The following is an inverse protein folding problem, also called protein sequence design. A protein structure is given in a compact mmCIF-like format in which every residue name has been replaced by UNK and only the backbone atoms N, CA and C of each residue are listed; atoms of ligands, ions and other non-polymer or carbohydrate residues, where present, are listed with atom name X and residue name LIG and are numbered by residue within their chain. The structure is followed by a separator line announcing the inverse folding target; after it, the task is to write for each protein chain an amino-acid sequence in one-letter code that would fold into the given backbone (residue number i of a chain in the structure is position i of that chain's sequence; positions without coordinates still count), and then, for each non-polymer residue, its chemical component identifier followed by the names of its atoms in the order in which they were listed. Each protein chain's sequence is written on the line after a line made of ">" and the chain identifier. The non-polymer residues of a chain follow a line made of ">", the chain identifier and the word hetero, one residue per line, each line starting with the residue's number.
data_IF_002290078528
#
_entry.id   IF_002290078528
#
_cell.length_a   1.000
_cell.length_b   1.000
_cell.length_c   1.000
_cell.angle_alpha   90.00
_cell.angle_beta   90.00
_cell.angle_gamma   90.00
#
_symmetry.space_group_name_H-M   'P 1'
#
loop_
_entity.id
_entity.type
_entity.pdbx_description
1 polymer ?
#
# COMPACT_ATOMS: atom_id res chain seq x y z
N UNK A 1 93.20 -5.70 -10.02
CA UNK A 1 92.37 -4.82 -8.87
C UNK A 1 91.16 -4.33 -9.24
N UNK A 2 90.40 -5.12 -9.30
CA UNK A 2 89.10 -4.92 -9.25
C UNK A 2 88.51 -4.97 -7.58
N UNK A 3 88.08 -3.26 -8.05
CA UNK A 3 86.84 -2.95 -6.90
C UNK A 3 85.31 -3.49 -7.00
N UNK A 4 85.15 -4.47 -6.43
CA UNK A 4 83.56 -4.46 -6.57
C UNK A 4 82.78 -4.54 -5.50
N UNK A 5 82.41 -2.79 -5.56
CA UNK A 5 81.70 -2.30 -4.83
C UNK A 5 80.31 -2.73 -5.17
N UNK A 6 79.53 -4.28 -5.16
CA UNK A 6 78.55 -4.29 -5.84
C UNK A 6 77.42 -4.13 -4.21
N UNK A 7 77.29 -2.77 -3.80
CA UNK A 7 75.94 -2.52 -3.11
C UNK A 7 74.55 -2.32 -4.39
N UNK A 8 74.13 -3.65 -4.00
CA UNK A 8 72.44 -3.59 -3.62
C UNK A 8 72.09 -3.00 -3.23
N UNK A 9 71.74 -1.62 -3.28
CA UNK A 9 70.28 -0.97 -2.51
C UNK A 9 69.28 -1.80 -3.07
N UNK A 10 68.74 -2.68 -2.65
CA UNK A 10 67.51 -3.26 -2.83
C UNK A 10 66.52 -2.35 -2.37
N UNK A 11 65.77 -1.21 -3.26
CA UNK A 11 64.70 -0.04 -2.36
C UNK A 11 64.10 -1.04 -2.07
N UNK A 12 64.09 -1.30 -0.47
CA UNK A 12 62.82 -1.87 0.40
C UNK A 12 61.60 -0.87 -0.32
N UNK A 13 61.04 -1.18 -1.55
CA UNK A 13 59.61 -0.75 -1.75
C UNK A 13 58.92 -0.58 -0.78
N UNK A 14 58.41 0.04 0.40
CA UNK A 14 57.64 0.06 1.79
C UNK A 14 56.32 -0.08 0.49
N UNK A 15 56.24 -1.23 0.91
CA UNK A 15 54.91 -1.84 0.76
C UNK A 15 54.31 -1.34 2.37
N UNK A 16 53.28 0.15 1.86
CA UNK A 16 52.38 0.69 2.66
C UNK A 16 51.65 -0.32 2.94
N UNK A 17 51.81 -0.97 4.35
CA UNK A 17 50.75 -1.75 4.69
C UNK A 17 48.91 -0.79 4.60
N UNK A 18 48.66 -1.01 3.37
CA UNK A 18 47.25 -1.26 2.87
C UNK A 18 46.22 -1.69 4.62
N UNK A 19 46.44 -0.75 5.19
CA UNK A 19 45.19 -1.11 6.68
C UNK A 19 43.96 -1.32 5.90
N UNK A 20 44.25 -2.64 5.60
CA UNK A 20 42.80 -3.32 5.60
C UNK A 20 41.70 -3.38 6.90
N UNK A 21 41.78 -2.32 8.24
CA UNK A 21 40.83 -2.02 9.13
C UNK A 21 40.48 -1.13 8.48
N UNK A 22 40.27 -0.11 7.44
CA UNK A 22 39.97 0.82 7.04
C UNK A 22 38.89 0.82 6.45
N UNK A 23 39.47 0.05 5.12
CA UNK A 23 38.44 -0.77 3.89
C UNK A 23 37.49 -1.70 4.62
N UNK A 24 37.97 -2.42 5.51
CA UNK A 24 36.87 -3.28 6.11
C UNK A 24 36.00 -2.59 7.27
N UNK A 25 36.21 -1.25 7.45
CA UNK A 25 35.11 -0.50 8.00
C UNK A 25 34.50 0.23 6.80
N UNK A 26 34.69 0.42 5.87
CA UNK A 26 34.09 0.96 4.36
C UNK A 26 33.07 0.05 4.25
N UNK A 27 33.66 -0.98 3.51
CA UNK A 27 33.23 -1.84 2.73
C UNK A 27 32.36 -3.15 4.09
N UNK A 28 32.00 -2.93 5.39
CA UNK A 28 30.96 -3.56 6.14
C UNK A 28 30.09 -2.42 6.39
N UNK A 29 30.38 -1.48 6.50
CA UNK A 29 29.90 -0.09 6.12
C UNK A 29 28.65 -0.22 4.92
N UNK A 30 29.69 -0.64 4.01
CA UNK A 30 28.54 -0.43 2.31
C UNK A 30 28.24 -2.07 2.31
N UNK A 31 28.51 -3.03 3.08
CA UNK A 31 27.78 -4.47 3.14
C UNK A 31 26.23 -4.31 4.03
N UNK A 32 26.61 -3.07 4.79
CA UNK A 32 25.14 -2.76 5.12
C UNK A 32 24.37 -2.34 3.85
N UNK A 33 24.71 -2.86 3.17
CA UNK A 33 23.89 -2.62 2.05
C UNK A 33 22.65 -4.06 2.33
N UNK A 34 21.23 -3.07 2.99
CA UNK A 34 20.57 -3.25 3.30
C UNK A 34 19.98 -4.96 2.14
N UNK A 35 19.47 -5.99 3.32
CA UNK A 35 19.19 -7.21 2.62
C UNK A 35 17.90 -6.20 1.64
N UNK A 36 17.75 -6.94 0.70
CA UNK A 36 17.08 -6.56 -0.66
C UNK A 36 15.72 -7.12 0.25
N UNK A 37 15.05 -6.03 0.96
CA UNK A 37 13.65 -5.84 1.81
C UNK A 37 12.88 -6.11 0.60
N UNK A 38 12.16 -7.06 0.40
CA UNK A 38 11.17 -6.74 -0.62
C UNK A 38 9.74 -6.69 -0.09
N UNK A 39 9.68 -5.72 0.84
CA UNK A 39 8.82 -5.27 1.60
C UNK A 39 7.99 -3.97 0.99
N UNK A 40 8.92 -3.60 0.15
CA UNK A 40 7.93 -2.63 -0.89
C UNK A 40 6.97 -3.54 -2.14
N UNK A 41 7.28 -4.35 -2.63
CA UNK A 41 6.54 -5.27 -3.42
C UNK A 41 5.89 -6.31 -2.80
N UNK A 42 6.23 -6.53 -1.14
CA UNK A 42 5.45 -7.15 -0.71
C UNK A 42 3.84 -6.50 -0.38
N UNK A 43 4.32 -5.18 0.30
CA UNK A 43 3.16 -4.34 0.79
C UNK A 43 2.11 -4.04 -0.95
N UNK A 44 3.15 -3.59 -2.19
CA UNK A 44 2.12 -3.41 -3.48
C UNK A 44 1.25 -4.61 -3.52
N UNK A 45 2.09 -5.99 -3.68
CA UNK A 45 0.81 -7.37 -3.88
C UNK A 45 -0.30 -7.22 -3.00
N UNK A 46 -0.43 -6.90 -1.54
CA UNK A 46 -1.34 -6.99 -0.55
C UNK A 46 -2.43 -5.63 -1.10
N UNK A 47 -1.86 -4.34 -1.48
CA UNK A 47 -2.60 -3.25 -2.25
C UNK A 47 -3.47 -3.56 -3.28
N UNK A 48 -2.39 -4.70 -4.20
CA UNK A 48 -3.23 -5.21 -5.35
C UNK A 48 -4.29 -6.06 -4.90
N UNK A 49 -4.20 -6.43 -4.08
CA UNK A 49 -5.12 -7.93 -3.47
C UNK A 49 -6.51 -6.94 -2.94
N UNK A 50 -6.27 -6.05 -2.42
CA UNK A 50 -7.34 -4.94 -1.54
C UNK A 50 -7.98 -4.25 -2.89
N UNK A 51 -7.31 -4.11 -4.00
CA UNK A 51 -7.81 -3.21 -4.62
C UNK A 51 -9.00 -4.23 -5.83
N UNK A 52 -8.38 -5.35 -6.01
CA UNK A 52 -9.28 -6.74 -6.33
C UNK A 52 -10.37 -7.20 -5.46
N UNK A 53 -10.49 -6.92 -4.29
CA UNK A 53 -11.24 -7.53 -3.33
C UNK A 53 -12.46 -5.86 -3.62
N UNK A 54 -11.86 -4.99 -3.62
CA UNK A 54 -12.95 -3.68 -3.90
C UNK A 54 -13.54 -3.83 -5.34
N UNK A 55 -13.35 -4.00 -6.69
CA UNK A 55 -13.44 -4.35 -7.59
C UNK A 55 -14.83 -5.39 -7.40
N UNK A 56 -13.90 -6.71 -6.82
CA UNK A 56 -15.38 -7.68 -6.84
C UNK A 56 -16.64 -7.38 -6.08
N UNK A 57 -16.29 -6.73 -4.95
CA UNK A 57 -17.63 -5.85 -4.74
C UNK A 57 -18.24 -4.62 -5.01
N UNK A 58 -17.25 -4.21 -6.20
CA UNK A 58 -17.91 -3.27 -7.09
C UNK A 58 -18.70 -3.81 -8.00
N UNK A 59 -18.23 -5.34 -8.68
CA UNK A 59 -19.05 -6.17 -9.86
C UNK A 59 -20.39 -6.62 -8.71
N UNK A 60 -19.94 -6.69 -8.01
CA UNK A 60 -21.38 -7.51 -6.78
C UNK A 60 -22.61 -6.56 -7.07
N UNK A 61 -22.39 -5.02 -6.48
CA UNK A 61 -23.13 -4.36 -6.61
C UNK A 61 -23.53 -3.73 -7.75
N UNK A 62 -22.92 -3.85 -8.83
CA UNK A 62 -23.61 -3.95 -10.49
C UNK A 62 -24.55 -5.30 -10.52
N UNK A 63 -24.30 -6.28 -9.57
CA UNK A 63 -25.31 -7.07 -10.52
C UNK A 63 -26.55 -7.04 -9.02
N UNK A 64 -26.41 -6.53 -8.18
CA UNK A 64 -27.38 -6.26 -7.55
C UNK A 64 -28.57 -5.32 -8.44
N UNK A 65 -27.89 -3.73 -9.04
CA UNK A 65 -28.31 -2.87 -9.20
C UNK A 65 -28.81 -3.35 -10.72
N UNK A 66 -28.19 -4.03 -11.60
CA UNK A 66 -29.33 -4.69 -12.91
C UNK A 66 -30.07 -5.40 -12.40
N UNK A 67 -30.18 -6.18 -11.54
CA UNK A 67 -31.19 -7.28 -11.26
C UNK A 67 -32.40 -6.78 -10.41
N UNK A 68 -33.58 -6.26 -10.76
CA UNK A 68 -34.74 -6.11 -10.10
C UNK A 68 -35.41 -6.42 -8.92
N UNK A 69 -35.35 -7.57 -9.02
CA UNK A 69 -35.93 -8.66 -7.95
C UNK A 69 -35.27 -8.83 -6.79
N UNK A 70 -33.86 -8.70 -7.25
CA UNK A 70 -32.84 -8.29 -5.87
C UNK A 70 -32.75 -6.95 -5.12
N UNK A 71 -32.72 -6.10 -6.27
CA UNK A 71 -33.24 -5.04 -5.33
C UNK A 71 -34.47 -4.78 -4.72
N UNK A 72 -35.51 -4.86 -5.30
CA UNK A 72 -36.99 -5.05 -4.76
C UNK A 72 -37.05 -6.05 -3.50
N UNK A 73 -35.98 -7.25 -3.32
CA UNK A 73 -35.86 -7.91 -2.49
C UNK A 73 -34.71 -7.41 -1.31
N UNK A 74 -33.89 -6.31 -1.43
CA UNK A 74 -33.19 -5.97 -0.59
C UNK A 74 -33.65 -4.88 0.05
N UNK A 75 -35.06 -4.23 -0.41
CA UNK A 75 -35.89 -2.62 -0.28
C UNK A 75 -36.61 -3.47 0.88
N UNK A 76 -37.14 -4.77 0.55
CA UNK A 76 -38.24 -5.55 1.53
C UNK A 76 -36.86 -5.87 3.02
N UNK A 77 -36.14 -6.58 2.93
CA UNK A 77 -35.27 -6.87 3.48
C UNK A 77 -34.83 -5.59 4.47
N UNK A 78 -34.70 -4.78 3.98
CA UNK A 78 -33.86 -3.05 4.67
C UNK A 78 -35.44 -3.08 5.10
N UNK A 79 -36.44 -2.76 5.57
CA UNK A 79 -37.49 -2.01 5.94
C UNK A 79 -38.20 -3.22 6.84
N UNK A 80 -38.00 -4.18 6.67
CA UNK A 80 -37.90 -5.18 7.81
C UNK A 80 -36.99 -4.64 9.01
N UNK A 81 -35.76 -5.00 8.61
CA UNK A 81 -34.79 -4.40 9.27
C UNK A 81 -34.94 -3.13 9.81
N UNK A 82 -35.56 -2.17 9.91
CA UNK A 82 -35.82 -0.95 10.15
C UNK A 82 -36.68 -1.10 11.04
N UNK A 83 -37.84 -1.92 11.16
CA UNK A 83 -38.75 -1.94 11.46
C UNK A 83 -38.74 -2.88 13.20
N UNK A 84 -37.72 -3.81 12.92
CA UNK A 84 -37.17 -4.89 14.01
C UNK A 84 -36.47 -4.07 14.92
N UNK A 85 -35.75 -2.89 14.78
CA UNK A 85 -35.01 -2.10 15.06
C UNK A 85 -35.26 -0.84 16.34
N UNK A 86 -36.40 -0.54 15.05
CA UNK A 86 -37.43 0.75 16.12
C UNK A 86 -36.68 1.92 14.90
N UNK A 87 -35.60 2.24 13.97
CA UNK A 87 -35.26 2.97 13.34
C UNK A 87 -36.08 3.53 12.63
N UNK A 88 -36.96 4.83 12.63
CA UNK A 88 -37.40 5.50 11.58
C UNK A 88 -36.33 6.38 10.98
N UNK A 89 -36.93 6.40 9.31
CA UNK A 89 -36.10 7.18 8.32
C UNK A 89 -36.53 8.59 7.98
N UNK A 90 -37.77 8.63 8.57
CA UNK A 90 -38.25 9.82 8.36
C UNK A 90 -39.19 10.27 9.50
N UNK A 91 -39.62 11.80 10.03
CA UNK A 91 -40.55 11.84 10.50
C UNK A 91 -42.08 11.45 10.75
N UNK A 92 -42.03 11.03 8.96
CA UNK A 92 -43.60 10.63 8.71
C UNK A 92 -43.78 9.31 9.17
N UNK A 93 -42.48 8.50 9.44
CA UNK A 93 -42.56 6.96 9.27
C UNK A 93 -42.72 5.74 8.43
N UNK A 94 -42.00 6.81 6.55
CA UNK A 94 -42.31 5.95 5.80
C UNK A 94 -41.10 5.00 5.38
N UNK A 95 -41.61 3.81 4.65
CA UNK A 95 -40.87 2.69 3.92
C UNK A 95 -39.78 3.45 3.14
N UNK A 96 -38.32 2.76 3.12
CA UNK A 96 -37.39 3.28 2.51
C UNK A 96 -38.11 2.86 0.79
N UNK A 97 -38.13 4.07 0.16
CA UNK A 97 -38.38 3.93 -1.22
C UNK A 97 -37.59 3.02 -2.36
N UNK A 98 -37.65 2.14 -3.35
CA UNK A 98 -37.07 1.29 -3.99
C UNK A 98 -35.75 2.59 -4.78
N UNK A 99 -36.34 3.52 -5.00
CA UNK A 99 -35.30 4.53 -5.82
C UNK A 99 -33.62 4.79 -5.05
N UNK A 100 -34.78 5.18 -3.76
CA UNK A 100 -33.71 5.94 -2.67
C UNK A 100 -32.57 4.40 -2.93
N UNK A 101 -32.72 3.43 -2.62
CA UNK A 101 -32.01 1.83 -2.41
C UNK A 101 -31.10 1.88 -3.53
N UNK A 102 -31.47 1.96 -4.71
CA UNK A 102 -30.71 2.12 -6.11
C UNK A 102 -30.28 3.23 -6.32
N UNK A 103 -30.26 4.44 -5.67
CA UNK A 103 -29.49 5.67 -5.50
C UNK A 103 -28.16 5.45 -4.66
N UNK A 104 -28.08 5.14 -3.67
CA UNK A 104 -27.45 4.60 -2.43
C UNK A 104 -26.42 3.29 -3.29
N UNK A 105 -27.09 2.35 -3.76
CA UNK A 105 -26.49 1.08 -4.54
C UNK A 105 -25.30 2.14 -6.02
N UNK A 106 -25.78 3.17 -6.85
CA UNK A 106 -24.80 3.82 -7.65
C UNK A 106 -24.16 4.59 -6.79
N UNK A 107 -24.21 5.24 -5.99
CA UNK A 107 -23.43 5.83 -4.91
C UNK A 107 -22.08 5.03 -4.31
N UNK A 108 -22.67 3.94 -4.25
CA UNK A 108 -21.94 2.89 -3.04
C UNK A 108 -20.69 2.47 -4.33
N UNK A 109 -21.13 1.63 -5.52
CA UNK A 109 -20.83 1.44 -6.67
C UNK A 109 -19.13 2.30 -7.12
N UNK A 110 -19.76 3.34 -7.69
CA UNK A 110 -19.02 4.70 -8.03
C UNK A 110 -17.55 4.84 -7.05
N UNK A 111 -18.29 4.71 -5.86
CA UNK A 111 -17.40 4.91 -4.37
C UNK A 111 -16.18 4.00 -4.57
N UNK A 112 -16.60 2.68 -4.53
CA UNK A 112 -15.68 1.80 -4.37
C UNK A 112 -14.99 1.46 -5.84
N UNK A 113 -15.40 1.89 -6.96
CA UNK A 113 -14.66 1.97 -8.22
C UNK A 113 -13.33 3.06 -8.28
N UNK A 114 -13.90 4.33 -7.47
CA UNK A 114 -13.25 5.15 -6.74
C UNK A 114 -12.02 4.79 -6.01
N UNK A 115 -12.52 3.79 -5.31
CA UNK A 115 -11.21 3.07 -4.18
C UNK A 115 -10.51 2.12 -4.86
N UNK A 116 -10.98 1.15 -5.57
CA UNK A 116 -10.20 0.71 -6.49
C UNK A 116 -9.21 0.72 -7.50
N UNK A 117 -9.81 1.72 -7.60
CA UNK A 117 -8.77 2.94 -8.99
C UNK A 117 -7.02 3.13 -8.36
N UNK A 118 -7.83 3.88 -6.97
CA UNK A 118 -6.56 4.80 -6.21
C UNK A 118 -5.86 3.69 -5.94
N UNK A 119 -6.53 2.28 -5.43
CA UNK A 119 -5.16 1.19 -4.74
C UNK A 119 -4.82 1.10 -5.91
N UNK A 120 -4.74 0.41 -7.36
CA UNK A 120 -4.12 -0.24 -7.71
C UNK A 120 -2.97 1.18 -8.35
N UNK A 121 -3.24 2.44 -8.38
CA UNK A 121 -2.49 3.75 -8.72
C UNK A 121 -1.36 3.55 -7.22
N UNK A 122 -2.09 3.79 -6.29
CA UNK A 122 -0.90 3.29 -5.29
C UNK A 122 0.08 2.17 -5.01
N UNK A 123 -0.40 0.73 -5.52
CA UNK A 123 0.30 0.02 -5.77
C UNK A 123 1.24 0.34 -6.99
N UNK A 124 1.00 0.51 -7.84
CA UNK A 124 2.06 0.70 -9.16
C UNK A 124 3.14 1.69 -8.69
N UNK A 125 2.43 3.00 -8.24
CA UNK A 125 3.58 4.16 -7.21
C UNK A 125 5.03 3.29 -6.27
N UNK A 126 4.17 2.41 -5.40
CA UNK A 126 5.15 1.70 -4.59
C UNK A 126 5.88 0.47 -5.17
N UNK A 127 5.88 -0.01 -6.52
CA UNK A 127 6.27 -0.72 -7.12
C UNK A 127 7.58 0.26 -8.04
N UNK A 128 7.33 1.24 -8.42
CA UNK A 128 7.96 2.27 -9.07
C UNK A 128 8.84 3.16 -8.21
N UNK A 129 8.81 2.78 -6.83
CA UNK A 129 9.16 3.56 -5.85
C UNK A 129 9.23 5.11 -5.91
N UNK A 130 7.87 5.53 -6.19
CA UNK A 130 7.94 6.97 -7.11
C UNK A 130 6.55 7.38 -6.03
N UNK A 131 6.57 8.75 -5.79
CA UNK A 131 5.60 9.47 -4.67
C UNK A 131 5.06 8.81 -3.92
N UNK A 132 5.27 8.55 -2.63
CA UNK A 132 5.16 8.10 -1.51
C UNK A 132 3.78 8.94 -0.74
N UNK A 133 3.33 9.76 -1.12
CA UNK A 133 2.52 10.60 -1.05
C UNK A 133 0.91 9.73 -1.66
N UNK A 134 0.78 9.39 -2.73
CA UNK A 134 0.45 8.80 -3.95
C UNK A 134 -0.22 6.97 -3.22
N UNK A 135 1.15 6.33 -2.73
CA UNK A 135 1.12 5.29 -2.29
C UNK A 135 0.31 5.20 -0.75
N UNK A 136 0.27 6.57 -0.02
CA UNK A 136 -0.54 6.35 1.35
C UNK A 136 -1.93 6.77 0.77
N UNK A 137 -2.13 7.73 -0.50
CA UNK A 137 -3.57 7.80 -0.86
C UNK A 137 -4.04 6.36 -0.67
N UNK A 138 -3.26 5.69 -2.07
CA UNK A 138 -4.32 4.53 -2.28
C UNK A 138 -4.59 3.39 -1.12
N UNK A 139 -3.56 3.55 -0.45
CA UNK A 139 -3.58 2.64 1.07
C UNK A 139 -4.94 3.23 2.26
N UNK A 140 -4.97 4.26 2.02
CA UNK A 140 -6.05 5.09 3.13
C UNK A 140 -7.43 4.54 2.12
N UNK A 141 -7.70 4.97 0.88
CA UNK A 141 -8.44 4.10 0.91
C UNK A 141 -8.76 3.06 0.26
N UNK A 142 -8.29 1.97 0.30
CA UNK A 142 -8.10 0.75 0.64
C UNK A 142 -8.90 -0.08 1.57
N UNK A 143 -8.25 1.23 3.12
CA UNK A 143 -8.96 1.06 4.13
C UNK A 143 -10.21 1.56 4.58
N UNK A 144 -10.50 2.41 3.26
CA UNK A 144 -11.89 3.33 3.53
C UNK A 144 -12.78 3.02 2.55
N UNK A 145 -12.57 1.88 2.03
CA UNK A 145 -13.23 0.82 0.93
C UNK A 145 -14.13 0.16 1.48
N UNK A 146 -15.40 -0.33 1.36
CA UNK A 146 -16.19 -1.13 2.19
C UNK A 146 -16.23 -2.60 1.46
N UNK A 147 -15.24 -3.13 0.48
CA UNK A 147 -14.89 -4.12 0.20
C UNK A 147 -14.77 -5.20 0.90
N UNK A 148 -15.60 -6.20 0.88
CA UNK A 148 -15.47 -7.82 1.31
C UNK A 148 -15.59 -7.78 3.13
N UNK A 149 -16.81 -6.54 3.70
CA UNK A 149 -16.79 -6.62 4.88
C UNK A 149 -15.54 -6.75 5.57
N UNK A 150 -14.67 -5.48 5.89
CA UNK A 150 -13.72 -5.60 6.18
C UNK A 150 -12.46 -5.98 5.69
N UNK A 151 -12.43 -7.37 4.71
CA UNK A 151 -11.44 -7.85 4.16
C UNK A 151 -10.52 -6.41 3.64
N UNK A 152 -10.83 -5.86 2.69
CA UNK A 152 -10.48 -4.92 1.98
C UNK A 152 -9.55 -4.13 3.23
N UNK A 153 -10.50 -3.33 4.28
CA UNK A 153 -9.99 -2.35 5.52
C UNK A 153 -8.73 -3.44 5.95
N UNK A 154 -8.44 -4.55 6.20
CA UNK A 154 -7.37 -5.56 6.85
C UNK A 154 -6.20 -5.49 5.87
N UNK A 155 -6.29 -5.03 4.69
CA UNK A 155 -5.24 -5.71 3.40
C UNK A 155 -4.73 -4.37 3.86
N UNK A 156 -5.77 -3.09 3.10
CA UNK A 156 -5.18 -1.86 3.16
C UNK A 156 -4.62 -1.37 4.50
N UNK A 157 -4.93 -1.79 5.68
CA UNK A 157 -4.30 -1.48 7.31
C UNK A 157 -3.02 -2.15 7.02
N UNK A 158 -3.06 -3.33 6.36
CA UNK A 158 -1.45 -3.77 6.34
C UNK A 158 -0.30 -3.73 5.52
N UNK A 159 -0.96 -3.03 3.94
CA UNK A 159 -0.16 -2.34 3.09
C UNK A 159 0.29 -0.76 4.01
N UNK A 160 -0.41 -0.33 4.47
CA UNK A 160 -0.15 0.72 5.09
C UNK A 160 1.08 1.22 6.04
N UNK A 161 0.84 -0.28 6.83
CA UNK A 161 2.32 -0.53 7.76
C UNK A 161 3.16 -0.79 7.24
N UNK A 162 3.15 -1.61 6.48
CA UNK A 162 4.42 -1.93 5.22
C UNK A 162 5.04 -0.92 4.62
N UNK A 163 4.10 -0.12 4.09
CA UNK A 163 4.54 1.40 3.27
C UNK A 163 5.25 2.29 4.47
N UNK A 164 5.06 1.92 5.77
CA UNK A 164 5.68 3.15 6.63
C UNK A 164 7.26 2.59 7.02
N UNK A 165 7.08 1.12 7.18
CA UNK A 165 8.61 0.63 7.09
C UNK A 165 9.39 0.88 6.35
N UNK A 166 8.90 1.21 4.58
CA UNK A 166 9.34 1.15 3.75
C UNK A 166 10.09 2.17 3.40
N UNK A 167 9.45 3.41 4.22
CA UNK A 167 9.49 5.37 4.19
C UNK A 167 10.72 5.23 3.60
N UNK A 168 11.63 4.43 3.84
CA UNK A 168 13.41 4.93 3.49
C UNK A 168 13.69 4.56 2.03
N UNK A 169 13.27 3.85 1.55
CA UNK A 169 13.43 2.82 0.07
C UNK A 169 12.66 4.57 -1.13
N UNK A 170 12.22 5.57 -0.49
CA UNK A 170 11.35 6.56 -1.22
C UNK A 170 12.36 7.73 -1.13
N UNK A 171 13.37 7.69 -0.55
CA UNK A 171 14.29 8.58 0.21
C UNK A 171 14.27 9.56 0.95
N UNK A 172 13.27 9.47 1.73
CA UNK A 172 12.58 10.23 2.95
C UNK A 172 14.09 9.82 4.09
N UNK A 173 14.95 10.81 4.22
CA UNK A 173 15.17 10.48 5.67
C UNK A 173 14.65 11.48 6.53
N UNK A 174 14.46 10.59 7.36
CA UNK A 174 14.11 11.71 8.68
C UNK A 174 14.65 12.87 9.47
N UNK A 175 15.78 13.26 8.80
CA UNK A 175 16.16 14.27 8.76
C UNK A 175 15.36 15.36 8.59
N UNK A 176 14.88 15.16 7.24
CA UNK A 176 13.79 16.43 6.31
C UNK A 176 12.47 16.53 7.64
N UNK A 177 12.37 15.84 8.65
CA UNK A 177 10.96 16.06 9.24
C UNK A 177 11.63 17.19 10.48
N UNK A 178 12.56 17.96 11.02
CA UNK A 178 13.23 18.83 11.95
C UNK A 178 12.40 20.05 11.26
N UNK A 179 10.89 20.63 11.49
CA UNK A 179 10.67 21.84 11.28
C UNK A 179 10.99 22.45 12.39
#
# INVERSE_FOLDING_TARGET
>A
MIDDDGSNEWEETQYESLDWGEENESQSKLIEVYPVRNESVLAALILIVAGVILLLTAMSLNGILSDNEKTTGLTVKTNEMMDDTGLEVDEEGGDIDEDFVRQVLRGGLLYELGCAVLAFIGSASLIRRQNYNIVLIGCTAAIIGLGGFLLSTITGAIALYLTFQCKHEFGINEQDESW
#
